data_IF_722202142128
#
_entry.id   IF_722202142128
#
_cell.length_a   1.000
_cell.length_b   1.000
_cell.length_c   1.000
_cell.angle_alpha   90.00
_cell.angle_beta   90.00
_cell.angle_gamma   90.00
#
_symmetry.space_group_name_H-M   'P 1'
#
loop_
_entity.id
_entity.type
_entity.pdbx_description
1 polymer ?
#
# COMPACT_ATOMS: atom_id res chain seq x y z
N UNK A 1 -18.22 21.19 -9.54
CA UNK A 1 -17.92 19.56 -9.14
C UNK A 1 -16.55 19.54 -10.09
N UNK A 2 -15.94 19.00 -9.67
CA UNK A 2 -14.61 18.42 -10.49
C UNK A 2 -13.83 17.21 -10.58
N UNK A 3 -14.08 16.65 -11.87
CA UNK A 3 -13.57 15.21 -11.89
C UNK A 3 -12.26 14.85 -11.38
N UNK A 4 -12.00 14.16 -10.50
CA UNK A 4 -10.21 13.95 -10.33
C UNK A 4 -9.62 13.39 -11.30
N UNK A 5 -8.57 13.95 -12.10
CA UNK A 5 -7.65 13.54 -13.27
C UNK A 5 -7.46 12.33 -13.32
N UNK A 6 -7.12 11.49 -12.04
CA UNK A 6 -6.38 10.31 -12.21
C UNK A 6 -7.20 9.06 -12.38
N UNK A 7 -8.61 9.69 -12.22
CA UNK A 7 -9.90 8.48 -12.38
C UNK A 7 -10.67 8.14 -13.12
N UNK A 8 -9.71 8.63 -14.38
CA UNK A 8 -10.79 8.49 -15.64
C UNK A 8 -10.44 6.80 -16.40
N UNK A 9 -9.72 6.10 -15.88
CA UNK A 9 -9.46 4.50 -15.88
C UNK A 9 -10.19 3.57 -15.90
N UNK A 10 -10.72 3.64 -14.96
CA UNK A 10 -12.03 2.51 -14.53
C UNK A 10 -13.34 3.07 -14.96
N UNK A 11 -13.59 2.38 -15.56
CA UNK A 11 -15.30 2.51 -16.22
C UNK A 11 -16.08 2.44 -15.55
N UNK A 12 -16.10 1.32 -13.73
CA UNK A 12 -16.85 1.01 -13.12
C UNK A 12 -17.21 2.47 -12.17
N UNK A 13 -16.33 3.57 -12.35
CA UNK A 13 -16.85 4.84 -11.60
C UNK A 13 -15.47 5.70 -11.64
N UNK A 14 -15.68 6.95 -10.78
CA UNK A 14 -14.38 8.11 -10.90
C UNK A 14 -14.89 8.79 -9.53
N UNK A 15 -14.01 9.50 -9.09
CA UNK A 15 -13.73 10.25 -8.13
C UNK A 15 -13.83 11.63 -8.84
N UNK A 16 -14.72 12.36 -7.82
CA UNK A 16 -14.80 13.41 -8.35
C UNK A 16 -14.64 14.81 -6.90
N UNK A 17 -14.73 15.96 -6.95
CA UNK A 17 -14.77 17.12 -5.85
C UNK A 17 -15.64 18.06 -5.53
N UNK A 18 -16.80 17.75 -4.76
CA UNK A 18 -18.25 18.79 -4.57
C UNK A 18 -17.66 19.54 -3.41
N UNK A 19 -17.40 21.05 -3.39
CA UNK A 19 -17.28 21.85 -2.34
C UNK A 19 -16.31 21.40 -1.86
N UNK A 20 -14.90 21.14 -2.10
CA UNK A 20 -14.01 20.51 -1.40
C UNK A 20 -13.99 19.16 -0.87
N UNK A 21 -15.30 18.37 -0.85
CA UNK A 21 -15.64 16.85 -0.41
C UNK A 21 -15.49 16.11 -1.75
N UNK A 22 -14.63 14.93 -1.66
CA UNK A 22 -14.22 14.06 -2.42
C UNK A 22 -15.45 13.13 -2.05
N UNK A 23 -15.36 12.74 -3.22
CA UNK A 23 -16.72 11.99 -3.55
C UNK A 23 -16.65 10.59 -4.55
N UNK A 24 -17.36 9.45 -4.71
CA UNK A 24 -17.21 8.95 -5.83
C UNK A 24 -18.64 8.52 -6.15
N UNK A 25 -18.10 8.15 -7.60
CA UNK A 25 -19.80 7.93 -8.65
C UNK A 25 -19.61 6.56 -8.78
N UNK A 26 -20.32 5.52 -8.80
CA UNK A 26 -20.50 4.59 -9.28
C UNK A 26 -21.27 4.18 -10.59
N UNK A 27 -20.77 3.32 -11.46
CA UNK A 27 -21.57 3.44 -12.55
C UNK A 27 -22.14 2.55 -12.83
N UNK A 28 -23.52 2.45 -13.66
CA UNK A 28 -24.13 0.90 -13.91
C UNK A 28 -23.67 -0.12 -14.58
N UNK A 29 -22.25 0.32 -15.25
CA UNK A 29 -21.43 -1.02 -15.86
C UNK A 29 -21.02 -2.18 -14.31
N UNK A 30 -20.90 -1.72 -12.96
CA UNK A 30 -20.73 -2.32 -12.09
C UNK A 30 -21.70 -2.11 -10.90
N UNK A 31 -22.71 -1.83 -11.08
CA UNK A 31 -24.27 -2.09 -10.44
C UNK A 31 -24.21 -3.25 -9.72
N UNK A 32 -24.05 -4.34 -10.46
CA UNK A 32 -23.99 -5.84 -9.94
C UNK A 32 -23.24 -5.61 -9.09
N UNK A 33 -22.00 -5.78 -9.54
CA UNK A 33 -20.87 -5.71 -8.24
C UNK A 33 -21.12 -5.30 -7.32
N UNK A 34 -21.44 -3.72 -7.09
CA UNK A 34 -21.73 -3.04 -5.97
C UNK A 34 -23.02 -3.45 -5.36
N UNK A 35 -23.84 -3.87 -5.51
CA UNK A 35 -24.89 -4.40 -4.85
C UNK A 35 -24.91 -5.60 -3.75
N UNK A 36 -23.93 -6.28 -4.87
CA UNK A 36 -23.73 -7.56 -3.90
C UNK A 36 -22.68 -7.57 -3.03
N UNK A 37 -21.66 -6.47 -3.09
CA UNK A 37 -20.35 -5.96 -2.48
C UNK A 37 -21.38 -5.20 -1.05
N UNK A 38 -21.79 -4.33 -0.98
CA UNK A 38 -22.71 -4.14 0.17
C UNK A 38 -23.69 -5.40 0.70
N UNK A 39 -24.89 -6.25 0.13
CA UNK A 39 -25.51 -6.97 0.10
C UNK A 39 -24.66 -8.15 0.94
N UNK A 40 -23.74 -8.43 0.18
CA UNK A 40 -22.49 -9.47 1.03
C UNK A 40 -22.52 -9.68 2.68
N UNK A 41 -22.65 -8.27 3.06
CA UNK A 41 -21.44 -7.64 4.10
C UNK A 41 -20.25 -7.52 3.98
N UNK A 42 -19.55 -8.11 2.84
CA UNK A 42 -17.88 -7.90 2.68
C UNK A 42 -17.63 -5.74 3.56
N UNK A 43 -17.97 -5.58 2.84
CA UNK A 43 -17.91 -4.08 3.04
C UNK A 43 -18.08 -3.70 4.51
N UNK A 44 -19.08 -4.19 5.13
CA UNK A 44 -19.32 -3.78 6.45
C UNK A 44 -18.28 -5.04 7.32
N UNK A 45 -18.18 -5.79 6.87
CA UNK A 45 -16.68 -6.78 7.83
C UNK A 45 -15.31 -6.09 7.51
N UNK A 46 -14.82 -5.37 6.40
CA UNK A 46 -13.41 -4.77 5.85
C UNK A 46 -13.75 -3.71 6.43
N UNK A 47 -14.76 -2.94 6.69
CA UNK A 47 -14.31 -1.33 7.32
C UNK A 47 -14.09 -1.16 8.56
N UNK A 48 -15.21 -2.20 9.34
CA UNK A 48 -14.92 -3.06 10.52
C UNK A 48 -13.76 -3.24 11.10
N UNK A 49 -13.05 -3.97 10.24
CA UNK A 49 -11.97 -4.21 10.24
C UNK A 49 -10.75 -3.54 10.24
N UNK A 50 -11.12 -2.08 9.65
CA UNK A 50 -9.52 -1.57 9.46
C UNK A 50 -9.44 -1.45 7.96
N UNK A 51 -9.69 -2.41 7.14
CA UNK A 51 -9.23 -3.44 5.97
C UNK A 51 -9.15 -2.11 4.27
N UNK A 52 -10.46 -1.73 4.55
CA UNK A 52 -11.05 -0.87 3.78
C UNK A 52 -10.99 0.63 4.39
N UNK A 53 -11.19 1.71 3.62
CA UNK A 53 -12.03 3.08 3.54
C UNK A 53 -13.43 3.36 4.26
N UNK A 54 -13.41 3.61 5.39
CA UNK A 54 -15.25 3.65 5.44
C UNK A 54 -15.75 4.28 4.24
N UNK A 55 -17.49 4.29 3.80
CA UNK A 55 -17.57 5.46 3.63
C UNK A 55 -19.28 5.63 3.71
N UNK A 56 -19.89 6.48 3.00
CA UNK A 56 -21.08 7.22 3.50
C UNK A 56 -22.01 7.16 1.95
N UNK A 57 -22.95 6.58 1.80
CA UNK A 57 -23.86 6.45 0.81
C UNK A 57 -24.45 7.83 1.02
N UNK A 58 -24.44 8.89 -0.10
CA UNK A 58 -25.08 10.46 0.25
C UNK A 58 -25.76 10.04 -0.87
N UNK A 59 -26.30 9.03 -1.66
CA UNK A 59 -27.40 9.01 -2.94
C UNK A 59 -27.33 9.79 -4.13
N UNK A 60 -28.07 9.58 -5.26
CA UNK A 60 -27.81 9.95 -6.07
C UNK A 60 -27.93 11.68 -6.42
N UNK A 61 -28.71 12.60 -5.26
CA UNK A 61 -28.73 13.94 -5.13
C UNK A 61 -27.03 14.40 -5.40
N UNK A 62 -26.18 13.78 -5.09
CA UNK A 62 -24.70 14.09 -5.13
C UNK A 62 -24.54 13.85 -6.23
N UNK A 63 -24.67 13.28 -7.10
CA UNK A 63 -24.11 12.46 -8.71
C UNK A 63 -23.78 13.75 -9.39
N UNK A 64 -22.41 13.27 -10.43
CA UNK A 64 -22.03 14.70 -11.42
C UNK A 64 -23.01 14.13 -12.40
N UNK A 65 -23.06 12.75 -13.02
CA UNK A 65 -23.82 12.29 -14.04
C UNK A 65 -25.06 11.84 -13.49
N UNK A 66 -26.32 11.88 -13.96
CA UNK A 66 -27.69 11.34 -13.55
C UNK A 66 -27.79 9.80 -13.96
N UNK A 67 -26.58 9.63 -14.95
CA UNK A 67 -26.50 7.70 -14.74
C UNK A 67 -26.19 7.05 -13.45
N UNK A 68 -25.69 7.91 -13.06
CA UNK A 68 -24.99 7.26 -11.69
C UNK A 68 -25.73 5.70 -10.85
N UNK A 69 -25.34 5.07 -10.70
CA UNK A 69 -26.22 3.79 -10.08
C UNK A 69 -25.75 3.88 -8.70
N UNK A 70 -25.27 4.70 -8.28
CA UNK A 70 -24.63 5.41 -6.62
C UNK A 70 -23.69 6.07 -6.44
N UNK A 71 -23.69 7.03 -5.26
CA UNK A 71 -22.23 7.90 -5.02
C UNK A 71 -22.17 7.58 -3.36
N UNK A 72 -20.83 7.50 -3.18
CA UNK A 72 -20.31 7.79 -1.86
C UNK A 72 -19.48 8.71 -1.57
N UNK A 73 -19.21 8.81 -0.12
CA UNK A 73 -18.59 9.68 -0.02
C UNK A 73 -17.69 9.15 1.24
N UNK A 74 -16.13 8.70 0.33
CA UNK A 74 -14.94 8.02 1.21
C UNK A 74 -14.31 9.07 2.67
N UNK A 75 -14.27 8.51 3.33
CA UNK A 75 -13.78 8.91 4.90
C UNK A 75 -12.20 9.35 3.97
N UNK A 76 -11.73 10.61 4.18
CA UNK A 76 -10.32 11.17 3.72
C UNK A 76 -9.04 10.53 3.88
N UNK A 77 -8.47 10.26 3.59
CA UNK A 77 -6.94 10.06 3.70
C UNK A 77 -6.11 11.12 3.69
N UNK A 78 -5.62 11.79 4.40
CA UNK A 78 -4.64 12.99 4.74
C UNK A 78 -3.84 13.51 3.76
N UNK A 79 -3.05 12.15 3.80
CA UNK A 79 -1.74 11.78 2.56
C UNK A 79 -1.66 10.78 1.73
N UNK A 80 -1.42 10.95 0.22
CA UNK A 80 -1.09 9.63 0.11
C UNK A 80 0.42 9.68 -0.86
N UNK A 81 0.75 8.63 -0.41
CA UNK A 81 2.50 8.09 -0.52
C UNK A 81 2.26 6.90 -1.44
N UNK A 82 3.33 6.62 -2.29
CA UNK A 82 4.00 5.80 -3.22
C UNK A 82 4.26 4.52 -2.98
N UNK A 83 4.13 3.66 -3.43
CA UNK A 83 5.03 2.35 -2.88
C UNK A 83 6.52 2.65 -3.24
N UNK A 84 7.01 3.15 -3.62
CA UNK A 84 8.49 3.59 -3.62
C UNK A 84 9.12 4.39 -2.69
N UNK A 85 8.17 4.99 -1.63
CA UNK A 85 8.39 5.64 -0.43
C UNK A 85 8.08 4.97 0.91
N UNK A 86 7.52 3.85 0.78
CA UNK A 86 7.18 3.15 1.44
C UNK A 86 8.50 2.34 2.47
N UNK A 87 8.36 1.83 3.65
CA UNK A 87 9.74 1.40 3.99
C UNK A 87 9.21 -0.13 4.00
N UNK A 88 10.47 -1.25 3.92
CA UNK A 88 9.92 -2.54 3.67
C UNK A 88 8.81 -3.31 4.88
N UNK A 89 8.84 -2.80 6.19
CA UNK A 89 7.19 -2.88 7.23
C UNK A 89 6.05 -2.68 6.23
N UNK A 90 6.09 -1.44 5.86
CA UNK A 90 4.72 -0.69 5.35
C UNK A 90 4.28 -1.29 4.02
N UNK A 91 5.48 -1.60 3.26
CA UNK A 91 5.30 -2.55 1.95
C UNK A 91 4.93 -4.30 2.28
N UNK A 92 5.49 -4.67 3.80
CA UNK A 92 4.86 -5.97 3.43
C UNK A 92 3.67 -5.76 4.19
N UNK A 93 3.33 -4.83 5.24
CA UNK A 93 1.92 -4.87 6.02
C UNK A 93 0.67 -4.92 4.88
N UNK A 94 1.12 -3.73 3.74
CA UNK A 94 0.00 -3.24 2.63
C UNK A 94 -0.16 -4.50 1.90
N UNK A 95 0.94 -5.42 1.50
CA UNK A 95 0.88 -6.81 0.67
C UNK A 95 0.41 -7.85 1.41
N UNK A 96 0.45 -8.03 3.09
CA UNK A 96 -0.28 -8.74 4.17
C UNK A 96 -1.98 -8.12 3.92
N UNK A 97 -2.52 -7.16 4.50
CA UNK A 97 -3.83 -6.59 3.88
C UNK A 97 -4.15 -6.99 2.73
N UNK A 98 -3.91 -6.98 1.53
CA UNK A 98 -4.00 -7.13 0.14
C UNK A 98 -4.76 -8.57 0.14
N UNK A 99 -4.10 -9.66 0.81
CA UNK A 99 -3.87 -10.87 0.72
C UNK A 99 -5.22 -11.34 1.99
N UNK A 100 -4.98 -10.60 3.19
CA UNK A 100 -6.22 -10.69 4.21
C UNK A 100 -7.60 -10.27 3.26
N UNK A 101 -7.62 -8.72 2.49
CA UNK A 101 -8.85 -8.53 2.19
C UNK A 101 -9.46 -9.59 0.93
N UNK A 102 -8.51 -10.22 0.05
CA UNK A 102 -8.70 -11.15 -0.93
C UNK A 102 -9.48 -12.63 -0.28
N UNK A 103 -8.86 -13.15 1.14
CA UNK A 103 -9.35 -14.31 1.81
C UNK A 103 -11.11 -14.26 2.11
N UNK A 104 -11.10 -12.63 2.90
CA UNK A 104 -12.38 -12.32 3.10
C UNK A 104 -13.51 -12.16 2.28
N UNK A 105 -12.68 -11.30 1.05
CA UNK A 105 -13.50 -11.17 -0.35
C UNK A 105 -14.31 -12.85 -0.47
N UNK A 106 -13.17 -13.66 -0.65
CA UNK A 106 -13.62 -15.56 -1.14
C UNK A 106 -14.20 -16.09 0.20
N UNK A 107 -14.47 -15.65 1.05
CA UNK A 107 -15.82 -16.37 2.08
C UNK A 107 -16.80 -15.41 1.36
N UNK A 108 -17.23 -14.13 1.26
CA UNK A 108 -18.07 -13.53 0.67
C UNK A 108 -18.09 -13.85 -0.76
N UNK A 109 -17.98 -15.01 -1.71
CA UNK A 109 -18.01 -15.62 -2.82
C UNK A 109 -17.67 -14.24 -3.60
N UNK A 110 -16.52 -13.66 -3.48
CA UNK A 110 -16.18 -12.02 -4.55
C UNK A 110 -14.79 -12.56 -4.34
N UNK A 111 -14.24 -11.80 -4.95
CA UNK A 111 -12.51 -11.46 -5.26
C UNK A 111 -12.37 -10.15 -5.53
N UNK A 112 -11.09 -9.94 -4.96
CA UNK A 112 -10.53 -8.54 -5.94
C UNK A 112 -9.96 -9.30 -7.28
N UNK A 113 -10.36 -7.63 -8.11
CA UNK A 113 -9.84 -7.66 -9.39
C UNK A 113 -8.40 -7.17 -10.13
N UNK A 114 -7.81 -7.11 -9.03
CA UNK A 114 -6.65 -5.86 -9.14
C UNK A 114 -6.09 -6.19 -7.48
N UNK A 115 -4.78 -6.04 -7.79
CA UNK A 115 -3.70 -5.90 -6.36
C UNK A 115 -2.75 -4.63 -6.75
N UNK A 116 -2.87 -3.88 -7.04
CA UNK A 116 -2.10 -2.53 -7.29
C UNK A 116 -1.88 -2.33 -5.46
N UNK A 117 -0.44 -2.18 -5.61
CA UNK A 117 -0.17 -1.28 -4.28
C UNK A 117 -0.49 0.13 -4.25
N UNK A 118 -0.96 0.94 -5.32
CA UNK A 118 -1.62 2.31 -4.81
C UNK A 118 -2.92 2.22 -4.42
N UNK A 119 -3.93 1.01 -4.55
CA UNK A 119 -4.86 0.91 -4.07
C UNK A 119 -4.84 1.12 -2.37
N UNK A 120 -3.55 0.89 -1.87
CA UNK A 120 -3.30 0.52 -0.72
C UNK A 120 -2.17 2.18 -0.26
N UNK A 121 -3.08 2.53 0.84
CA UNK A 121 -2.59 4.05 1.58
C UNK A 121 -2.80 3.87 3.35
N UNK A 122 -1.87 4.67 4.14
CA UNK A 122 -1.58 4.73 5.54
C UNK A 122 -2.32 5.53 6.05
N UNK A 123 -3.43 5.43 7.25
CA UNK A 123 -3.14 6.07 8.59
C UNK A 123 -2.56 5.94 9.24
N UNK A 124 -1.27 6.91 9.84
CA UNK A 124 -0.43 6.55 10.48
C UNK A 124 0.65 5.38 9.84
N UNK A 125 0.96 4.35 10.43
CA UNK A 125 0.68 3.17 10.59
C UNK A 125 0.33 2.08 10.41
N UNK A 126 -0.90 2.41 10.14
CA UNK A 126 -2.25 1.34 9.69
C UNK A 126 -2.32 1.07 7.90
N UNK A 127 -2.38 0.27 7.21
CA UNK A 127 -2.09 0.32 5.92
C UNK A 127 -3.82 0.03 5.62
N UNK A 128 -4.72 0.62 4.33
CA UNK A 128 -6.18 0.85 4.77
C UNK A 128 -6.07 0.54 2.68
N UNK A 129 -7.24 -0.04 2.33
CA UNK A 129 -7.50 -0.18 0.86
C UNK A 129 -8.58 1.13 0.68
N UNK A 130 -7.93 1.43 -0.21
CA UNK A 130 -9.00 3.26 -0.96
C UNK A 130 -9.79 3.06 -1.76
N UNK A 131 -9.68 1.60 -2.49
CA UNK A 131 -10.54 1.38 -3.85
C UNK A 131 -11.48 0.47 -3.24
N UNK A 132 -12.93 1.08 -3.05
CA UNK A 132 -14.25 -0.04 -3.14
C UNK A 132 -14.55 -0.43 -4.06
N UNK A 133 -13.90 -0.32 -5.42
CA UNK A 133 -14.30 -1.19 -6.38
C UNK A 133 -13.70 -2.21 -7.33
N UNK A 134 -12.58 -2.26 -6.09
CA UNK A 134 -11.41 -3.52 -6.62
C UNK A 134 -12.46 -4.87 -6.28
N UNK A 135 -13.50 -5.14 -5.96
CA UNK A 135 -14.51 -6.23 -5.30
C UNK A 135 -15.57 -6.34 -6.26
N UNK A 136 -15.33 -8.03 -7.10
CA UNK A 136 -16.46 -8.01 -7.96
C UNK A 136 -16.93 -9.90 -7.31
N UNK A 137 -17.85 -9.92 -8.41
CA UNK A 137 -18.25 -11.87 -7.71
C UNK A 137 -17.01 -12.99 -8.36
N UNK A 138 -17.18 -13.48 -7.38
CA UNK A 138 -16.06 -14.67 -7.55
C UNK A 138 -16.73 -15.59 -8.68
N UNK A 139 -15.98 -15.05 -10.23
CA UNK A 139 -16.89 -16.89 -10.96
C UNK A 139 -16.21 -18.39 -10.43
N UNK A 140 -17.05 -19.16 -10.75
CA UNK A 140 -16.75 -20.49 -10.12
C UNK A 140 -15.71 -21.17 -10.95
N UNK A 141 -14.79 -21.60 -10.16
CA UNK A 141 -13.52 -22.43 -10.60
C UNK A 141 -12.21 -21.32 -11.63
N UNK A 142 -12.86 -19.90 -11.47
CA UNK A 142 -11.33 -18.54 -11.89
C UNK A 142 -10.74 -18.77 -10.91
N UNK A 143 -9.57 -18.52 -11.96
CA UNK A 143 -8.03 -18.51 -10.71
C UNK A 143 -8.22 -16.60 -10.40
N UNK A 144 -7.54 -16.58 -9.23
CA UNK A 144 -7.23 -14.81 -8.98
C UNK A 144 -6.67 -14.17 -10.20
N UNK A 145 -7.26 -13.46 -11.08
CA UNK A 145 -7.28 -12.43 -11.97
C UNK A 145 -5.75 -11.55 -11.57
N UNK A 146 -5.75 -11.19 -10.16
CA UNK A 146 -4.73 -10.29 -9.74
C UNK A 146 -3.50 -11.30 -9.21
N UNK A 147 -3.47 -12.16 -9.60
CA UNK A 147 -1.91 -12.57 -8.89
C UNK A 147 -0.65 -12.61 -9.56
N UNK A 148 -0.31 -11.88 -10.41
CA UNK A 148 0.73 -11.39 -10.91
C UNK A 148 0.91 -10.45 -10.71
N UNK A 149 -0.10 -9.41 -10.63
CA UNK A 149 0.12 -8.29 -10.47
C UNK A 149 0.34 -8.03 -8.62
N UNK A 150 -0.23 -9.01 -7.77
CA UNK A 150 0.27 -8.99 -6.70
C UNK A 150 1.73 -9.04 -6.50
N UNK A 151 2.34 -10.21 -7.34
CA UNK A 151 3.50 -10.81 -7.45
C UNK A 151 5.06 -9.58 -7.76
N UNK A 152 3.75 -9.15 -8.91
CA UNK A 152 5.11 -7.72 -9.52
C UNK A 152 4.78 -6.35 -8.45
N UNK A 153 4.05 -5.81 -8.21
CA UNK A 153 3.85 -4.98 -7.08
C UNK A 153 4.33 -5.39 -5.52
N UNK A 154 4.20 -6.72 -4.82
CA UNK A 154 4.36 -6.54 -3.93
C UNK A 154 5.53 -7.98 -3.90
N UNK A 155 5.39 -9.28 -3.80
CA UNK A 155 6.47 -10.52 -3.79
C UNK A 155 7.60 -9.91 -3.83
N UNK A 156 7.61 -9.76 -4.93
CA UNK A 156 9.26 -9.32 -6.11
C UNK A 156 9.60 -7.88 -5.34
N UNK A 157 9.46 -6.58 -5.41
CA UNK A 157 10.04 -5.87 -4.54
C UNK A 157 9.99 -6.27 -3.19
N UNK A 158 9.78 -6.75 -2.25
CA UNK A 158 9.74 -7.46 -0.88
C UNK A 158 11.08 -8.46 -0.78
N UNK A 159 10.98 -9.50 -2.18
CA UNK A 159 11.74 -10.39 -2.18
C UNK A 159 13.34 -9.91 -2.37
N UNK A 160 13.12 -8.93 -3.33
CA UNK A 160 14.60 -8.48 -3.74
C UNK A 160 15.06 -7.38 -2.79
N UNK A 161 14.16 -6.59 -1.76
CA UNK A 161 14.95 -5.90 -0.68
C UNK A 161 15.66 -6.59 0.74
N UNK A 162 14.69 -7.84 0.72
CA UNK A 162 15.45 -8.78 1.91
C UNK A 162 16.36 -9.38 1.46
N UNK A 163 16.58 -9.56 0.55
CA UNK A 163 17.87 -10.65 -0.24
C UNK A 163 18.79 -9.95 -0.95
N UNK A 164 18.79 -8.92 -1.50
CA UNK A 164 19.88 -7.81 -2.11
C UNK A 164 20.04 -7.19 -1.32
N UNK A 165 19.62 -6.10 -1.37
CA UNK A 165 19.53 -4.89 -0.83
C UNK A 165 18.26 -3.50 -0.73
N UNK A 166 17.90 -2.82 0.29
CA UNK A 166 17.01 -2.41 0.74
C UNK A 166 16.28 -1.46 -0.58
N UNK A 167 17.57 -1.03 -1.47
CA UNK A 167 17.37 0.22 -1.99
C UNK A 167 16.59 -0.41 -3.25
N UNK A 168 16.41 -1.47 -3.78
CA UNK A 168 15.85 -1.94 -4.78
C UNK A 168 14.68 -1.79 -4.99
N UNK A 169 13.76 -1.06 -3.21
CA UNK A 169 12.60 -0.89 -3.39
C UNK A 169 12.68 0.05 -4.40
N UNK A 170 13.60 0.82 -4.86
CA UNK A 170 13.18 2.18 -5.51
C UNK A 170 13.27 1.76 -7.40
N UNK A 171 13.20 0.65 -7.40
CA UNK A 171 12.82 0.29 -8.43
C UNK A 171 11.10 0.26 -9.35
N UNK A 172 10.58 0.28 -7.69
CA UNK A 172 9.05 0.63 -8.13
C UNK A 172 8.87 1.96 -8.90
N UNK A 173 9.47 2.68 -8.88
CA UNK A 173 9.66 4.35 -9.59
C UNK A 173 9.86 4.01 -10.94
N UNK A 174 10.51 2.77 -11.04
CA UNK A 174 10.66 2.71 -12.58
C UNK A 174 9.53 2.26 -13.25
N UNK A 175 8.16 1.74 -12.90
CA UNK A 175 7.24 1.64 -13.67
C UNK A 175 5.77 1.43 -12.87
N UNK A 176 4.51 1.93 -13.04
CA UNK A 176 3.64 1.60 -12.45
C UNK A 176 3.10 0.16 -12.32
N UNK A 177 3.37 -0.70 -13.35
CA UNK A 177 2.55 -2.09 -13.15
C UNK A 177 3.96 -2.88 -12.35
N UNK A 178 4.66 -2.38 -11.41
CA UNK A 178 5.60 -2.81 -10.63
C UNK A 178 6.72 -3.41 -10.89
N UNK A 179 7.42 -4.82 -10.09
CA UNK A 179 8.67 -5.09 -11.25
C UNK A 179 8.28 -6.37 -11.59
N UNK A 180 8.75 -6.35 -13.16
CA UNK A 180 8.82 -7.63 -13.89
C UNK A 180 9.30 -8.89 -12.98
N UNK A 181 8.51 -10.28 -13.25
CA UNK A 181 8.65 -10.81 -12.65
C UNK A 181 9.88 -11.90 -12.83
N UNK A 182 10.23 -11.94 -14.13
CA UNK A 182 11.20 -12.34 -14.97
C UNK A 182 12.51 -11.29 -14.82
N UNK A 183 12.69 -10.00 -14.41
CA UNK A 183 13.41 -8.90 -14.07
C UNK A 183 13.79 -10.03 -12.39
N UNK A 184 12.88 -9.77 -11.92
CA UNK A 184 13.20 -10.52 -10.08
C UNK A 184 13.81 -11.60 -10.08
N UNK A 185 13.20 -12.41 -11.02
CA UNK A 185 13.46 -14.06 -11.04
C UNK A 185 15.18 -14.02 -11.39
N UNK A 186 15.66 -12.90 -12.03
CA UNK A 186 17.71 -12.93 -12.65
C UNK A 186 18.27 -12.28 -11.25
N UNK A 187 17.14 -11.06 -10.63
CA UNK A 187 18.17 -10.74 -9.90
C UNK A 187 18.33 -10.89 -8.82
N UNK A 188 17.27 -12.26 -8.31
CA UNK A 188 17.19 -12.69 -7.18
C UNK A 188 18.43 -13.68 -6.98
N UNK A 189 18.96 -14.06 -5.54
CA UNK A 189 20.22 -14.98 -5.56
C UNK A 189 19.93 -16.49 -5.80
N UNK A 190 20.96 -17.38 -6.22
CA UNK A 190 20.27 -18.61 -6.89
C UNK A 190 19.80 -19.79 -5.71
N UNK A 191 19.75 -19.25 -4.53
CA UNK A 191 19.18 -20.28 -3.20
C UNK A 191 17.79 -19.89 -3.20
N UNK A 192 17.27 -18.72 -3.64
CA UNK A 192 15.88 -17.96 -3.12
C UNK A 192 15.10 -19.14 -4.36
N UNK A 193 15.41 -20.02 -5.01
CA UNK A 193 15.03 -20.87 -5.69
C UNK A 193 14.47 -22.32 -4.99
N UNK A 194 15.31 -21.95 -3.74
CA UNK A 194 14.97 -23.23 -2.86
C UNK A 194 13.83 -23.07 -1.98
N UNK A 195 13.42 -21.99 -1.42
CA UNK A 195 12.72 -21.21 -1.12
C UNK A 195 11.37 -21.60 -1.22
N UNK A 196 10.35 -22.62 -1.02
CA UNK A 196 9.26 -22.52 -1.44
C UNK A 196 8.85 -21.71 -2.14
N UNK A 197 8.45 -20.89 -1.29
CA UNK A 197 7.51 -19.96 -2.03
C UNK A 197 7.85 -19.26 -2.77
N UNK A 198 8.72 -18.36 -2.94
CA UNK A 198 9.83 -17.94 -3.51
C UNK A 198 9.91 -18.38 -5.41
N UNK A 199 10.03 -19.70 -4.68
CA UNK A 199 10.22 -21.21 -5.71
C UNK A 199 9.04 -21.07 -6.81
N UNK A 200 7.87 -21.28 -6.13
CA UNK A 200 6.35 -21.20 -6.68
C UNK A 200 6.09 -19.68 -7.59
N UNK A 201 6.45 -18.88 -6.60
CA UNK A 201 5.26 -17.39 -6.73
C UNK A 201 6.61 -16.61 -7.71
N UNK A 202 7.14 -16.51 -7.54
CA UNK A 202 8.64 -15.95 -8.59
C UNK A 202 9.09 -16.46 -9.84
N UNK A 203 9.66 -17.92 -9.17
CA UNK A 203 10.76 -18.53 -10.29
C UNK A 203 10.05 -19.44 -11.56
N UNK A 204 9.15 -20.18 -10.58
CA UNK A 204 8.36 -20.84 -11.70
C UNK A 204 7.14 -20.35 -12.54
N UNK A 205 6.45 -18.91 -11.93
CA UNK A 205 5.39 -18.22 -12.36
C UNK A 205 6.28 -17.42 -13.46
N UNK A 206 7.44 -17.11 -13.13
CA UNK A 206 8.16 -16.07 -14.90
C UNK A 206 8.63 -16.91 -15.86
N UNK A 207 9.36 -18.73 -15.45
CA UNK A 207 9.18 -19.57 -16.41
C UNK A 207 8.02 -19.97 -17.41
N UNK A 208 6.95 -20.02 -16.39
CA UNK A 208 5.44 -20.11 -16.80
C UNK A 208 5.20 -19.17 -18.29
N UNK A 209 5.13 -18.09 -17.53
CA UNK A 209 5.07 -16.91 -18.23
C UNK A 209 5.95 -16.94 -19.69
N UNK A 210 7.14 -16.73 -19.65
CA UNK A 210 7.94 -17.09 -21.01
C UNK A 210 7.02 -18.46 -22.04
N UNK A 211 6.62 -19.46 -21.47
CA UNK A 211 6.24 -20.33 -22.33
C UNK A 211 5.05 -20.10 -23.03
N UNK A 212 4.60 -18.83 -22.81
CA UNK A 212 3.10 -18.76 -22.79
C UNK A 212 2.78 -17.09 -24.04
N UNK A 213 3.94 -16.98 -23.89
CA UNK A 213 4.04 -15.54 -24.56
C UNK A 213 4.33 -15.97 -25.71
N UNK A 214 5.11 -17.11 -26.03
CA UNK A 214 5.23 -17.41 -27.62
C UNK A 214 4.11 -18.16 -28.76
N UNK A 215 3.28 -18.46 -27.62
CA UNK A 215 2.12 -19.34 -27.61
C UNK A 215 0.88 -18.46 -28.47
N UNK A 216 0.58 -18.54 -29.63
CA UNK A 216 -0.17 -17.54 -30.33
C UNK A 216 -1.24 -18.98 -30.23
N UNK A 217 -2.53 -19.10 -29.26
CA UNK A 217 -3.43 -20.18 -29.25
C UNK A 217 -4.10 -19.40 -28.35
N UNK A 218 -6.02 -20.25 -28.29
CA UNK A 218 -6.40 -19.83 -27.28
C UNK A 218 -6.61 -21.19 -26.27
N UNK A 219 -5.79 -20.88 -25.42
CA UNK A 219 -5.24 -22.12 -24.49
C UNK A 219 -6.33 -21.79 -23.40
N UNK A 220 -7.15 -23.18 -22.92
CA UNK A 220 -7.79 -23.47 -21.97
C UNK A 220 -7.49 -22.85 -20.90
N UNK A 221 -9.06 -21.69 -20.25
CA UNK A 221 -8.73 -21.15 -19.18
C UNK A 221 -8.35 -22.07 -17.79
N UNK A 222 -7.14 -21.18 -17.48
CA UNK A 222 -7.27 -22.49 -15.64
C UNK A 222 -8.08 -22.18 -15.40
N UNK A 223 -8.64 -23.69 -14.58
CA UNK A 223 -9.46 -23.62 -13.45
C UNK A 223 -8.80 -24.33 -11.80
N UNK A 224 -9.19 -23.47 -11.33
CA UNK A 224 -8.52 -23.60 -9.93
C UNK A 224 -9.81 -23.49 -9.25
N UNK A 225 -10.72 -24.70 -8.10
CA UNK A 225 -11.31 -24.85 -7.33
C UNK A 225 -10.96 -23.83 -5.85
N UNK A 226 -12.25 -23.16 -5.39
CA UNK A 226 -11.86 -22.45 -4.13
C UNK A 226 -11.13 -22.79 -2.80
N UNK A 227 -11.34 -24.52 -2.74
CA UNK A 227 -9.93 -24.39 -2.13
C UNK A 227 -8.34 -24.57 -2.30
N UNK A 228 -8.39 -24.75 -3.70
CA UNK A 228 -7.08 -24.39 -4.13
C UNK A 228 -6.44 -23.46 -4.13
N UNK A 229 -8.07 -22.34 -4.20
CA UNK A 229 -7.25 -20.57 -4.21
C UNK A 229 -7.16 -19.98 -3.08
N UNK A 230 -7.38 -20.57 -2.17
CA UNK A 230 -7.63 -19.81 -0.73
C UNK A 230 -5.78 -20.61 -0.57
N UNK A 231 -5.89 -22.03 -0.73
CA UNK A 231 -4.32 -22.46 -0.42
C UNK A 231 -3.39 -21.51 -1.20
N UNK A 232 -3.62 -21.01 -2.31
CA UNK A 232 -2.56 -20.23 -2.95
C UNK A 232 -2.52 -18.93 -2.35
N UNK A 233 -3.23 -18.47 -1.59
CA UNK A 233 -3.87 -16.90 -0.75
C UNK A 233 -2.70 -17.21 0.43
N UNK A 234 -3.08 -18.26 0.84
CA UNK A 234 -2.15 -19.06 2.17
C UNK A 234 -0.81 -18.79 1.70
N UNK A 235 -0.55 -19.56 0.81
CA UNK A 235 0.76 -19.65 0.49
C UNK A 235 1.90 -18.31 0.03
N UNK A 236 0.79 -17.72 -0.94
CA UNK A 236 1.32 -15.95 -0.74
C UNK A 236 1.56 -15.82 0.56
N UNK A 237 0.20 -15.66 1.43
CA UNK A 237 0.59 -15.03 3.30
C UNK A 237 2.15 -15.07 3.58
N UNK A 238 2.26 -16.81 3.99
CA UNK A 238 3.02 -17.30 4.67
C UNK A 238 4.44 -16.78 4.14
N UNK A 239 4.72 -16.46 2.62
CA UNK A 239 5.91 -15.92 1.56
C UNK A 239 6.22 -14.84 2.08
N UNK A 240 5.27 -13.80 2.52
CA UNK A 240 5.16 -12.67 2.51
C UNK A 240 5.38 -11.99 3.87
N UNK A 241 4.74 -13.06 4.65
CA UNK A 241 4.98 -13.25 6.35
C UNK A 241 6.23 -13.42 6.88
N UNK A 242 6.75 -14.55 5.96
CA UNK A 242 8.51 -14.72 6.13
C UNK A 242 9.09 -13.99 5.54
N UNK A 243 9.42 -13.20 4.53
CA UNK A 243 10.27 -11.78 4.23
C UNK A 243 10.44 -11.04 5.61
N UNK A 244 11.78 -11.16 5.74
CA UNK A 244 12.45 -10.30 6.87
C UNK A 244 13.97 -9.28 6.08
N UNK A 245 13.75 -8.28 6.50
CA UNK A 245 14.78 -7.14 6.51
C UNK A 245 15.21 -6.67 7.88
N UNK A 246 16.50 -6.62 8.26
CA UNK A 246 16.53 -6.25 9.54
C UNK A 246 17.74 -5.18 8.83
N UNK A 247 17.34 -3.55 9.62
CA UNK A 247 18.42 -2.54 9.77
C UNK A 247 19.34 -2.84 10.31
N UNK A 248 20.74 -2.78 9.06
CA UNK A 248 22.15 -3.13 9.94
C UNK A 248 22.31 -1.77 9.57
N UNK A 249 23.53 -1.35 10.72
CA UNK A 249 23.80 -0.44 10.77
C UNK A 249 23.78 0.85 10.65
N UNK A 250 22.86 1.99 11.12
CA UNK A 250 23.01 3.31 10.62
C UNK A 250 24.29 4.15 11.18
N UNK A 251 24.81 4.55 10.37
CA UNK A 251 26.03 5.65 11.12
C UNK A 251 25.00 6.67 11.67
N UNK A 252 23.50 7.14 11.59
CA UNK A 252 22.92 7.83 11.93
C UNK A 252 22.25 7.39 13.19
N UNK A 253 21.98 6.25 13.33
CA UNK A 253 20.96 5.98 14.94
C UNK A 253 22.00 5.65 15.67
N UNK A 254 23.19 5.19 15.58
CA UNK A 254 24.64 5.25 16.23
C UNK A 254 25.04 6.40 16.57
N UNK A 255 24.44 7.14 15.81
CA UNK A 255 24.94 8.95 16.33
C UNK A 255 23.87 9.92 16.90
N UNK A 256 23.07 8.62 17.32
CA UNK A 256 22.25 9.49 18.56
C UNK A 256 22.58 8.68 19.56
N UNK A 257 23.20 7.78 19.86
CA UNK A 257 23.55 7.18 20.93
C UNK A 257 24.92 7.51 21.43
N UNK A 258 26.10 7.59 20.36
CA UNK A 258 27.41 7.97 20.28
C UNK A 258 27.90 9.97 20.15
N UNK A 259 26.91 10.58 19.77
CA UNK A 259 27.54 12.15 19.61
C UNK A 259 27.15 12.39 21.19
N UNK A 260 28.46 12.81 21.71
CA UNK A 260 28.60 13.83 22.62
C UNK A 260 27.99 15.00 22.75
N UNK A 261 27.19 15.16 22.36
CA UNK A 261 25.97 16.19 23.02
C UNK A 261 25.75 16.03 24.40
N UNK A 262 25.81 16.93 25.14
CA UNK A 262 25.23 16.72 26.36
C UNK A 262 23.87 16.55 26.85
N UNK A 263 23.46 16.04 27.32
CA UNK A 263 22.00 15.68 27.30
C UNK A 263 20.86 17.03 27.20
N UNK A 264 21.63 17.93 28.03
CA UNK A 264 21.19 19.15 28.48
C UNK A 264 21.25 19.64 26.88
N UNK A 265 22.31 19.96 25.92
CA UNK A 265 21.72 20.61 24.49
C UNK A 265 20.61 19.82 23.99
N UNK A 266 20.36 18.33 24.09
CA UNK A 266 19.44 17.81 23.27
C UNK A 266 18.12 18.34 24.15
N UNK A 267 17.65 18.16 25.62
CA UNK A 267 16.44 18.70 25.77
C UNK A 267 16.78 19.93 25.27
N UNK A 268 17.38 21.02 25.95
CA UNK A 268 17.17 22.30 25.38
C UNK A 268 16.87 22.67 23.83
N UNK A 269 16.43 22.08 22.67
CA UNK A 269 16.77 21.36 22.04
C UNK A 269 14.97 21.20 21.23
N UNK A 270 14.70 20.19 22.01
CA UNK A 270 13.34 19.45 22.28
C UNK A 270 12.39 21.01 22.80
N UNK A 271 12.78 21.43 23.91
CA UNK A 271 12.10 22.17 24.32
C UNK A 271 11.84 23.47 23.51
N UNK A 272 12.66 24.08 22.57
CA UNK A 272 12.45 25.28 21.70
C UNK A 272 12.10 24.53 20.73
N UNK A 273 11.80 23.10 20.40
CA UNK A 273 10.99 22.55 18.92
C UNK A 273 9.44 22.58 19.66
N UNK A 274 9.34 22.33 20.97
CA UNK A 274 8.26 22.09 21.19
C UNK A 274 7.62 23.67 21.63
N UNK A 275 8.12 24.32 21.84
CA UNK A 275 7.84 25.81 21.62
C UNK A 275 7.51 26.84 20.81
N UNK A 276 7.74 26.31 19.41
CA UNK A 276 8.12 26.60 18.03
C UNK A 276 6.87 25.85 17.88
N UNK A 277 6.51 24.72 18.00
CA UNK A 277 4.95 23.52 17.50
C UNK A 277 4.28 24.50 18.22
N UNK A 278 3.87 24.80 19.35
CA UNK A 278 2.99 25.17 19.91
C UNK A 278 2.57 26.31 19.10
N UNK A 279 3.18 27.54 18.87
CA UNK A 279 3.57 28.74 18.59
C UNK A 279 2.62 28.95 16.90
N UNK A 280 3.17 27.50 16.73
CA UNK A 280 2.67 27.75 14.79
C UNK A 280 1.07 27.49 14.94
N UNK A 281 0.59 26.42 15.98
CA UNK A 281 -1.08 25.89 16.45
C UNK A 281 -1.28 24.77 15.30
N UNK A 282 -2.81 24.69 14.92
CA UNK A 282 -3.02 23.13 14.48
C UNK A 282 -2.85 22.82 12.96
N UNK A 283 -1.92 21.89 12.39
CA UNK A 283 -1.77 21.20 11.27
C UNK A 283 -1.26 19.56 11.04
N UNK A 284 -0.99 19.34 10.03
CA UNK A 284 -0.09 17.96 10.01
C UNK A 284 1.33 18.92 9.45
N UNK A 285 2.34 18.24 10.77
CA UNK A 285 3.69 18.61 10.81
C UNK A 285 4.63 17.72 9.68
N UNK A 286 5.20 18.53 9.09
CA UNK A 286 6.24 17.07 8.29
C UNK A 286 7.81 17.62 8.80
N UNK A 287 7.75 16.41 9.53
CA UNK A 287 9.19 15.97 10.00
C UNK A 287 10.39 15.64 8.80
N UNK A 288 11.20 16.35 8.08
CA UNK A 288 12.25 16.03 7.55
C UNK A 288 13.45 15.89 8.04
N UNK A 289 13.74 14.55 8.02
CA UNK A 289 15.14 14.06 8.46
C UNK A 289 14.95 13.43 9.49
N UNK A 290 13.66 13.03 9.77
CA UNK A 290 12.69 12.44 10.81
C UNK A 290 13.78 11.48 11.86
N UNK A 291 15.12 10.95 11.32
CA UNK A 291 15.78 9.79 11.87
C UNK A 291 14.47 8.40 12.54
N UNK A 292 14.85 8.23 13.49
CA UNK A 292 13.84 6.81 14.19
C UNK A 292 12.93 8.35 15.07
N UNK A 293 12.46 9.20 14.96
CA UNK A 293 11.18 9.82 15.20
C UNK A 293 11.10 10.88 16.66
N UNK A 294 12.27 11.03 17.12
CA UNK A 294 12.78 11.60 18.24
C UNK A 294 11.60 13.12 18.04
N UNK A 295 12.40 14.00 17.66
CA UNK A 295 10.98 15.42 17.25
C UNK A 295 9.71 15.12 16.51
N UNK A 296 9.09 13.94 15.84
CA UNK A 296 8.58 13.62 15.42
C UNK A 296 7.20 13.26 16.85
N UNK A 297 7.74 12.25 17.69
CA UNK A 297 7.55 11.67 18.80
C UNK A 297 6.78 13.54 19.66
N UNK A 298 7.81 14.68 19.72
CA UNK A 298 7.22 15.72 20.39
C UNK A 298 6.07 16.32 19.39
N UNK A 299 5.77 16.92 18.34
CA UNK A 299 4.83 17.60 17.75
C UNK A 299 3.82 16.08 17.48
N UNK A 300 3.65 14.86 17.87
CA UNK A 300 2.49 13.88 18.11
C UNK A 300 1.86 14.03 19.32
N UNK A 301 2.91 14.27 20.45
CA UNK A 301 2.52 14.31 21.31
C UNK A 301 1.72 15.53 22.09
N UNK A 302 2.18 16.41 21.20
CA UNK A 302 1.39 18.02 21.37
C UNK A 302 -0.23 17.69 20.37
N UNK A 303 -0.46 16.79 19.86
CA UNK A 303 -2.01 15.99 19.36
C UNK A 303 -1.82 16.46 17.76
N UNK A 304 -0.54 16.46 17.02
CA UNK A 304 -0.40 16.58 15.61
C UNK A 304 -0.61 15.56 14.96
N UNK A 305 -0.70 15.41 13.83
CA UNK A 305 -0.55 14.51 12.48
C UNK A 305 0.59 14.43 12.10
N UNK A 306 1.74 13.62 11.90
CA UNK A 306 3.17 13.51 11.49
C UNK A 306 3.61 13.11 10.23
N UNK A 307 4.16 13.40 9.10
CA UNK A 307 4.83 12.95 8.24
C UNK A 307 6.13 12.78 8.55
N UNK A 308 6.61 12.11 8.55
CA UNK A 308 8.14 11.65 8.90
C UNK A 308 8.84 11.16 8.10
N UNK A 309 9.53 12.03 7.09
CA UNK A 309 10.50 11.97 5.84
C UNK A 309 12.14 11.58 6.59
N UNK A 310 12.91 10.61 5.89
CA UNK A 310 14.42 10.15 6.23
C UNK A 310 14.67 9.67 4.76
N UNK A 311 15.91 9.86 4.05
CA UNK A 311 16.75 9.44 3.30
C UNK A 311 17.05 7.86 3.71
N UNK A 312 17.27 7.73 4.84
CA UNK A 312 17.77 6.44 5.52
C UNK A 312 16.86 5.42 5.42
N UNK A 313 16.16 4.54 4.69
CA UNK A 313 15.76 3.12 5.04
C UNK A 313 15.53 2.88 6.01
N UNK A 314 16.68 2.58 6.57
CA UNK A 314 16.88 2.03 8.23
C UNK A 314 16.61 2.48 8.90
N UNK A 315 16.60 4.38 9.40
CA UNK A 315 16.10 4.81 10.39
C UNK A 315 14.30 4.78 10.30
N UNK A 316 13.75 5.41 8.82
CA UNK A 316 12.83 4.95 8.79
C UNK A 316 11.81 3.62 9.05
N UNK A 317 12.70 2.80 8.84
CA UNK A 317 11.97 1.56 9.34
C UNK A 317 12.05 1.28 10.62
N UNK A 318 12.71 1.42 11.48
CA UNK A 318 12.87 1.44 13.20
C UNK A 318 11.93 2.70 13.50
N UNK A 319 11.64 3.79 12.84
CA UNK A 319 10.71 4.49 13.30
C UNK A 319 9.37 3.57 13.04
N UNK A 320 8.66 3.21 11.80
CA UNK A 320 7.78 2.12 11.61
C UNK A 320 7.40 1.27 12.73
N UNK A 321 8.51 0.27 12.70
CA UNK A 321 8.26 -0.55 13.53
C UNK A 321 8.18 0.00 14.80
N UNK A 322 8.62 1.08 15.53
CA UNK A 322 8.23 1.57 17.41
C UNK A 322 6.64 2.14 16.85
N UNK A 323 6.69 3.12 16.30
CA UNK A 323 5.07 3.31 16.00
C UNK A 323 4.00 2.10 16.08
N UNK A 324 4.46 1.44 15.41
CA UNK A 324 3.65 -0.19 14.88
C UNK A 324 3.28 -0.63 16.38
N UNK A 325 4.16 -0.45 17.27
CA UNK A 325 4.54 -1.72 18.17
C UNK A 325 3.99 -0.53 19.86
N UNK A 326 3.80 0.65 19.56
CA UNK A 326 3.40 1.39 20.11
C UNK A 326 1.80 1.59 19.90
N UNK A 327 1.13 1.10 18.76
CA UNK A 327 -0.06 1.23 18.44
C UNK A 327 -0.32 2.62 17.97
N UNK A 328 0.38 3.25 17.83
CA UNK A 328 0.16 4.68 17.57
C UNK A 328 -0.26 4.97 15.97
N UNK A 329 -1.45 5.97 15.32
CA UNK A 329 -1.93 6.25 14.18
C UNK A 329 -1.53 7.59 13.49
N UNK A 330 -1.46 8.77 14.20
CA UNK A 330 -0.81 10.12 14.14
C UNK A 330 0.37 10.31 13.38
N UNK A 331 1.52 9.51 13.02
CA UNK A 331 2.51 9.42 12.42
C UNK A 331 2.70 8.51 11.67
N UNK A 332 3.03 8.93 10.05
CA UNK A 332 3.51 8.13 9.34
C UNK A 332 4.87 8.57 8.33
N UNK A 333 6.10 7.10 8.92
CA UNK A 333 7.34 7.66 7.88
C UNK A 333 7.35 7.25 6.84
N UNK A 334 8.14 7.90 6.07
CA UNK A 334 8.31 7.83 4.67
C UNK A 334 9.47 7.57 4.59
N UNK A 335 10.33 7.08 3.39
CA UNK A 335 11.69 7.04 2.70
C UNK A 335 11.50 7.98 1.67
N UNK A 336 12.12 9.54 1.68
CA UNK A 336 12.28 10.25 0.79
C UNK A 336 13.85 10.75 0.52
N UNK A 337 14.08 11.09 -0.63
CA UNK A 337 15.21 11.87 -0.93
C UNK A 337 14.71 13.11 -1.13
N UNK A 338 15.21 14.42 -0.55
CA UNK A 338 14.44 15.19 -0.44
C UNK A 338 15.33 16.26 -1.92
N UNK A 339 16.65 15.89 -2.23
CA UNK A 339 17.12 16.51 -3.36
C UNK A 339 16.67 15.68 -4.61
N UNK A 340 16.28 14.73 -4.42
CA UNK A 340 15.29 13.42 -5.96
C UNK A 340 14.20 13.28 -5.14
N UNK A 341 12.89 13.95 -4.79
CA UNK A 341 12.03 13.97 -4.91
C UNK A 341 11.33 12.67 -5.60
N UNK A 342 9.99 11.94 -5.28
CA UNK A 342 9.54 10.95 -5.99
C UNK A 342 8.42 11.90 -6.90
N UNK A 343 8.43 11.49 -8.29
CA UNK A 343 8.21 11.84 -9.17
C UNK A 343 6.75 11.34 -9.20
N UNK A 344 5.73 11.96 -9.79
CA UNK A 344 4.69 11.89 -10.76
C UNK A 344 5.10 10.89 -11.58
N UNK A 345 4.57 9.21 -11.73
CA UNK A 345 4.37 8.05 -12.70
C UNK A 345 2.85 8.14 -13.33
N UNK A 346 2.86 8.27 -14.64
CA UNK A 346 2.07 8.14 -15.84
C UNK A 346 1.95 9.16 -16.85
N UNK A 347 1.14 8.74 -17.94
CA UNK A 347 1.12 9.36 -18.76
C UNK A 347 1.08 11.03 -18.29
N UNK A 348 1.43 12.20 -19.07
CA UNK A 348 1.65 13.44 -18.25
C UNK A 348 2.12 13.75 -17.07
N UNK A 349 2.85 12.83 -16.66
CA UNK A 349 2.74 12.88 -15.07
C UNK A 349 1.79 12.98 -14.02
N UNK A 350 1.14 11.82 -14.77
CA UNK A 350 -0.68 11.68 -13.83
C UNK A 350 -1.14 10.61 -14.19
#
# INVERSE_FOLDING_TARGET
MEAEPASWRDPSGFVYRRNGVVHRQIQPSFAKEWDHFVRSGLHDRLVERGMLVGHEDVGLKDAFEASAHAVIRPEPIDFISYPYEWTFGELRDAALLTLDAQLEALSAGMTLRDASAYNVQFRGVQPVLIDSLSFERLEPDAPWIAYRQFCEHFLAPLALMAARDIRTGRLLRGGIDGIPLDLAARLLPGRSRLRLGLGAHIHLHARSMRQHSGASGSGRKARLSLSRQIALIESLRSTVAGLRWDPEGTEWADYADNTSYDDEATHAKEAIVAAMLSAAGSGIVWDLGANTGRYSAIASGLGRRVLAFDIDPAAAERHYRTLRRDGRTDTTPLVMDLADPSPALGWAGR
#
